data_IF_343305966948
#
_entry.id   IF_343305966948
#
_cell.length_a   1.000
_cell.length_b   1.000
_cell.length_c   1.000
_cell.angle_alpha   90.00
_cell.angle_beta   90.00
_cell.angle_gamma   90.00
#
_symmetry.space_group_name_H-M   'P 1'
#
loop_
_entity.id
_entity.type
_entity.pdbx_description
1 polymer ?
#
# COMPACT_ATOMS: atom_id res chain seq x y z
N UNK A 1 4.14 18.75 20.07
CA UNK A 1 5.31 18.12 20.00
C UNK A 1 5.60 17.40 18.66
N UNK A 2 6.30 18.15 18.23
CA UNK A 2 7.03 17.63 16.61
C UNK A 2 7.80 16.29 16.25
N UNK A 3 6.93 15.56 15.94
CA UNK A 3 7.62 14.46 16.37
C UNK A 3 8.46 14.27 14.82
N UNK A 4 10.29 14.40 14.88
CA UNK A 4 10.94 14.05 14.11
C UNK A 4 10.52 12.49 13.37
N UNK A 5 10.13 12.06 11.99
CA UNK A 5 9.20 11.21 11.59
C UNK A 5 10.24 10.16 11.15
N UNK A 6 11.29 9.20 11.35
CA UNK A 6 11.78 8.65 11.04
C UNK A 6 11.57 8.11 9.51
N UNK A 7 12.30 8.10 8.69
CA UNK A 7 12.13 7.23 7.51
C UNK A 7 11.58 6.11 7.63
N UNK A 8 11.85 5.16 8.32
CA UNK A 8 11.65 3.65 8.92
C UNK A 8 10.07 3.76 9.23
N UNK A 9 9.61 4.70 9.50
CA UNK A 9 8.21 4.46 10.29
C UNK A 9 7.25 5.10 9.36
N UNK A 10 5.87 4.47 9.08
CA UNK A 10 4.95 4.73 8.26
C UNK A 10 4.40 6.16 8.46
N UNK A 11 4.15 6.66 7.65
CA UNK A 11 3.75 8.68 7.68
C UNK A 11 1.85 7.90 7.97
N UNK A 12 1.34 8.45 9.11
CA UNK A 12 0.00 8.42 9.20
C UNK A 12 -0.49 9.58 8.76
N UNK A 13 -1.67 9.29 8.45
CA UNK A 13 -2.82 10.16 7.67
C UNK A 13 -4.10 9.87 8.21
N UNK A 14 -4.55 11.27 8.35
CA UNK A 14 -5.97 11.58 9.09
C UNK A 14 -6.89 12.25 7.97
N UNK A 15 -6.64 12.42 6.72
CA UNK A 15 -7.06 13.21 5.87
C UNK A 15 -6.85 13.74 5.43
N UNK A 16 -5.75 14.51 6.09
CA UNK A 16 -4.99 16.33 5.98
C UNK A 16 -3.54 16.03 5.32
N UNK A 17 -3.20 16.98 4.97
CA UNK A 17 -2.11 17.13 4.15
C UNK A 17 -1.67 16.12 3.37
N UNK A 18 -2.63 15.71 1.91
CA UNK A 18 -2.49 14.42 1.50
C UNK A 18 -1.11 14.54 0.65
N UNK A 19 -0.60 15.91 0.16
CA UNK A 19 0.67 15.72 -0.32
C UNK A 19 2.29 15.65 -0.30
N UNK A 20 2.04 16.09 1.64
CA UNK A 20 2.92 15.40 2.21
C UNK A 20 3.36 13.81 2.60
N UNK A 21 2.05 13.43 2.79
CA UNK A 21 1.73 12.57 2.95
C UNK A 21 2.35 10.90 2.09
N UNK A 22 1.78 11.62 0.49
CA UNK A 22 2.12 10.86 -0.20
C UNK A 22 3.49 10.43 -0.46
N UNK A 23 4.15 11.58 -0.52
CA UNK A 23 5.73 11.61 -0.95
C UNK A 23 6.09 10.89 0.41
N UNK A 24 5.77 10.74 1.84
CA UNK A 24 6.45 9.92 2.72
C UNK A 24 5.65 8.55 2.51
N UNK A 25 4.91 8.14 1.66
CA UNK A 25 4.43 7.09 1.99
C UNK A 25 4.84 6.19 0.32
N UNK A 26 4.93 6.69 -0.24
CA UNK A 26 6.00 6.61 -1.80
C UNK A 26 7.34 5.66 -1.18
N UNK A 27 7.79 6.79 -0.21
CA UNK A 27 9.36 6.81 0.13
C UNK A 27 9.41 5.16 1.03
N UNK A 28 8.51 5.06 1.92
CA UNK A 28 8.10 3.90 2.70
C UNK A 28 8.14 2.40 1.89
N UNK A 29 6.90 2.81 1.19
CA UNK A 29 6.37 1.52 0.62
C UNK A 29 7.30 1.04 -0.87
N UNK A 30 8.82 1.98 -1.69
CA UNK A 30 9.80 1.65 -1.96
C UNK A 30 10.81 1.27 -1.11
N UNK A 31 10.56 1.24 0.44
CA UNK A 31 11.74 1.09 0.93
C UNK A 31 11.53 -0.33 1.83
N UNK A 32 10.05 -1.05 1.48
CA UNK A 32 9.68 -2.29 1.95
C UNK A 32 10.01 -3.60 0.23
N UNK A 33 9.61 -2.78 -0.68
CA UNK A 33 10.25 -3.49 -1.79
C UNK A 33 10.20 -2.63 -2.94
N UNK A 34 10.47 -2.50 -4.29
CA UNK A 34 9.99 -1.71 -5.43
C UNK A 34 8.85 -1.98 -6.09
N UNK A 35 8.46 -3.33 -5.92
CA UNK A 35 7.35 -3.91 -6.17
C UNK A 35 6.08 -3.38 -5.42
N UNK A 36 6.00 -3.08 -4.43
CA UNK A 36 5.08 -2.67 -3.60
C UNK A 36 4.90 -0.92 -3.84
N UNK A 37 5.90 -0.42 -4.39
CA UNK A 37 5.16 0.67 -5.30
C UNK A 37 4.51 0.84 -6.17
N UNK A 38 4.60 -0.39 -7.22
CA UNK A 38 4.39 -0.38 -8.55
C UNK A 38 2.98 -1.26 -8.03
N UNK A 39 2.76 -2.08 -7.42
CA UNK A 39 1.12 -2.40 -7.13
C UNK A 39 0.40 -1.41 -7.25
N UNK A 40 0.52 -0.10 -6.18
CA UNK A 40 0.21 1.35 -6.05
C UNK A 40 -0.08 2.06 -7.34
N UNK A 41 1.23 2.07 -7.98
CA UNK A 41 1.57 3.58 -8.69
C UNK A 41 0.44 2.98 -9.84
N UNK A 42 0.71 1.65 -10.39
CA UNK A 42 0.30 0.60 -12.02
C UNK A 42 -0.84 -0.28 -11.15
N UNK A 43 -1.17 -0.36 -10.47
CA UNK A 43 -2.09 -1.64 -9.79
C UNK A 43 -2.32 -3.05 -10.00
N UNK A 44 -2.75 -3.86 -9.61
CA UNK A 44 -2.59 -5.47 -9.37
C UNK A 44 -4.22 -5.90 -10.38
N UNK A 45 -3.56 -6.71 -11.11
CA UNK A 45 -5.14 -7.67 -11.39
C UNK A 45 -4.80 -8.31 -11.43
N UNK A 46 -6.19 -9.21 -10.68
CA UNK A 46 -6.26 -10.89 -10.43
C UNK A 46 -6.24 -11.75 -11.49
N UNK A 47 -5.35 -12.63 -11.63
CA UNK A 47 -5.54 -13.23 -12.56
C UNK A 47 -6.65 -14.41 -12.73
N UNK A 48 -7.39 -14.79 -14.28
CA UNK A 48 -8.64 -15.53 -14.05
C UNK A 48 -8.03 -17.25 -13.45
N UNK A 49 -7.20 -17.31 -13.43
CA UNK A 49 -6.59 -18.66 -13.60
C UNK A 49 -6.76 -18.97 -12.00
N UNK A 50 -6.77 -19.99 -11.81
CA UNK A 50 -7.09 -20.42 -10.37
C UNK A 50 -5.77 -20.47 -9.75
N UNK A 51 -5.38 -19.61 -8.44
CA UNK A 51 -4.37 -19.06 -7.50
C UNK A 51 -3.54 -20.46 -7.35
N UNK A 52 -3.78 -22.11 -7.46
CA UNK A 52 -2.92 -23.23 -7.44
C UNK A 52 -1.89 -23.24 -8.72
N UNK A 53 -2.50 -22.48 -9.78
CA UNK A 53 -1.76 -22.61 -11.10
C UNK A 53 -1.28 -21.44 -11.96
N UNK A 54 -0.83 -20.46 -10.61
CA UNK A 54 -0.44 -19.19 -10.95
C UNK A 54 1.17 -19.13 -10.87
N UNK A 55 2.13 -18.85 -11.94
CA UNK A 55 2.82 -18.64 -11.85
C UNK A 55 4.13 -17.68 -10.81
N UNK A 56 5.43 -18.07 -10.46
CA UNK A 56 6.01 -17.15 -9.69
C UNK A 56 5.79 -15.81 -10.02
N UNK A 57 5.62 -15.06 -10.74
CA UNK A 57 5.32 -13.46 -11.20
C UNK A 57 4.35 -13.42 -10.76
N UNK A 58 2.89 -14.12 -11.19
CA UNK A 58 1.33 -14.01 -10.74
C UNK A 58 1.48 -13.85 -8.95
N UNK A 59 1.99 -14.88 -8.26
CA UNK A 59 2.50 -14.94 -6.73
C UNK A 59 3.02 -13.63 -6.18
N UNK A 60 4.25 -13.46 -6.99
CA UNK A 60 5.10 -12.11 -6.26
C UNK A 60 4.33 -11.02 -6.67
N UNK A 61 3.45 -10.62 -7.71
CA UNK A 61 2.26 -9.37 -7.66
C UNK A 61 1.24 -9.41 -6.79
N UNK A 62 0.33 -10.18 -7.17
CA UNK A 62 -0.23 -10.65 -5.38
C UNK A 62 0.54 -10.39 -4.30
N UNK A 63 1.70 -10.66 -3.79
CA UNK A 63 1.80 -10.37 -2.38
C UNK A 63 2.55 -8.88 -2.55
N UNK A 64 3.32 -8.40 -3.43
CA UNK A 64 3.12 -7.05 -3.68
C UNK A 64 1.97 -6.15 -3.20
N UNK A 65 0.99 -6.17 -3.84
CA UNK A 65 -0.62 -6.14 -3.53
C UNK A 65 -1.08 -6.21 -2.26
N UNK A 66 -0.83 -7.06 -1.68
CA UNK A 66 -1.32 -7.55 -0.54
C UNK A 66 -0.26 -6.65 0.88
N UNK A 67 0.59 -6.69 0.18
CA UNK A 67 1.98 -6.04 1.41
C UNK A 67 1.63 -4.56 1.13
N UNK A 68 1.30 -3.85 -0.03
CA UNK A 68 0.68 -2.27 0.12
C UNK A 68 -0.23 -1.64 0.57
N UNK A 69 -1.41 -3.18 0.52
CA UNK A 69 -2.33 -2.68 1.21
C UNK A 69 -3.20 -2.68 2.80
N UNK A 70 -1.70 -3.76 3.09
CA UNK A 70 -1.57 -3.75 4.64
C UNK A 70 -0.92 -2.39 5.35
N UNK A 71 0.30 -1.90 4.44
CA UNK A 71 0.96 -0.94 4.53
C UNK A 71 0.21 0.31 4.76
N UNK A 72 -0.69 0.43 3.92
CA UNK A 72 -1.84 1.48 3.71
C UNK A 72 -2.74 1.83 4.89
N UNK A 73 -3.20 0.39 5.21
CA UNK A 73 -4.10 0.34 6.42
C UNK A 73 -3.70 0.53 7.89
N UNK A 74 -2.61 -0.04 7.64
CA UNK A 74 -1.66 0.37 8.96
C UNK A 74 -1.36 1.98 9.16
N UNK A 75 -1.19 2.84 8.31
CA UNK A 75 -1.32 3.97 8.52
C UNK A 75 -2.24 4.71 8.63
N UNK A 76 -3.75 4.90 7.88
CA UNK A 76 -4.99 5.67 8.00
C UNK A 76 -5.29 5.69 9.51
N UNK A 77 -6.19 6.52 9.79
CA UNK A 77 -6.48 6.63 10.89
C UNK A 77 -8.15 5.69 10.98
N UNK A 78 -9.08 5.14 11.61
CA UNK A 78 -10.49 4.48 11.86
C UNK A 78 -11.21 5.01 10.96
N UNK A 79 -11.19 6.35 10.28
CA UNK A 79 -12.75 7.17 10.13
C UNK A 79 -12.15 6.94 8.40
N UNK A 80 -10.19 7.07 7.94
CA UNK A 80 -10.14 6.61 6.52
C UNK A 80 -9.54 5.00 6.65
N UNK A 81 -9.77 4.27 7.41
CA UNK A 81 -9.95 3.01 7.27
C UNK A 81 -11.03 2.81 7.26
N UNK A 82 -12.21 2.51 7.38
CA UNK A 82 -13.40 2.17 7.47
C UNK A 82 -13.68 2.72 5.91
N UNK A 83 -13.38 3.81 5.53
CA UNK A 83 -13.27 4.17 3.65
C UNK A 83 -13.05 3.37 2.86
N UNK A 84 -11.54 3.30 3.32
CA UNK A 84 -11.04 1.75 2.22
C UNK A 84 -10.97 0.40 2.57
N UNK A 85 -11.55 0.21 3.78
CA UNK A 85 -11.57 -1.57 4.23
C UNK A 85 -11.79 -2.28 3.52
N UNK A 86 -12.89 -2.54 2.37
CA UNK A 86 -13.40 -3.39 1.42
C UNK A 86 -12.69 -3.11 0.16
N UNK A 87 -11.17 -2.07 0.07
CA UNK A 87 -10.49 -2.51 -1.51
C UNK A 87 -9.85 -3.26 -1.59
N UNK A 88 -9.42 -4.27 -1.82
CA UNK A 88 -8.43 -5.52 -2.32
C UNK A 88 -7.62 -5.01 -3.55
N UNK A 89 -7.47 -3.84 -4.24
CA UNK A 89 -6.04 -3.67 -5.11
C UNK A 89 -5.69 -2.26 -4.52
N UNK A 90 -4.09 -2.44 -4.11
CA UNK A 90 -3.73 -1.07 -3.25
C UNK A 90 -3.71 0.31 -4.14
N UNK A 91 -4.20 0.63 -5.33
CA UNK A 91 -4.63 1.58 -6.09
C UNK A 91 -5.43 2.15 -6.18
N UNK A 92 -6.26 1.40 -5.37
CA UNK A 92 -7.56 1.88 -5.48
C UNK A 92 -7.71 2.26 -3.93
N UNK A 93 -6.58 2.09 -2.82
CA UNK A 93 -6.93 2.80 -1.50
C UNK A 93 -6.61 3.98 -1.23
#
# INVERSE_FOLDING_TARGET
MDRSQSLNAPPYFDGSNYAFWKVRMRAFLCSIDESVWDAVEIGWTRPEAAKSIWDKAALAASNANSKALNAIFCVVSPDEFHRISHITVAKEA
#
